data_IF_846892955972
#
_entry.id   IF_846892955972
#
_cell.length_a   1.000
_cell.length_b   1.000
_cell.length_c   1.000
_cell.angle_alpha   90.00
_cell.angle_beta   90.00
_cell.angle_gamma   90.00
#
_symmetry.space_group_name_H-M   'P 1'
#
loop_
_entity.id
_entity.type
_entity.pdbx_description
1 polymer ?
#
# COMPACT_ATOMS: atom_id res chain seq x y z
N UNK A 1 -2.85 -5.51 -14.07
CA UNK A 1 -1.88 -4.71 -14.33
C UNK A 1 -1.54 -4.46 -12.77
N UNK A 2 -0.51 -4.02 -12.70
CA UNK A 2 -0.44 -3.26 -11.08
C UNK A 2 0.60 -2.31 -11.36
N UNK A 3 0.12 -1.15 -10.48
CA UNK A 3 0.96 -0.02 -10.82
C UNK A 3 1.72 0.49 -9.48
N UNK A 4 3.26 0.83 -9.63
CA UNK A 4 3.67 0.81 -8.45
C UNK A 4 4.06 2.46 -8.19
N UNK A 5 3.69 2.99 -6.83
CA UNK A 5 4.34 4.31 -6.82
C UNK A 5 5.10 4.07 -5.81
N UNK A 6 6.32 4.50 -5.91
CA UNK A 6 7.50 5.02 -5.10
C UNK A 6 6.98 5.92 -3.68
N UNK A 7 7.33 5.91 -2.31
CA UNK A 7 6.99 6.95 -1.70
C UNK A 7 7.50 8.67 -1.93
N UNK A 8 8.78 9.16 -2.59
CA UNK A 8 9.29 10.60 -2.91
C UNK A 8 7.96 10.78 -3.93
N UNK A 9 7.06 10.17 -4.50
CA UNK A 9 5.78 10.55 -5.78
C UNK A 9 4.77 11.67 -5.55
N UNK A 10 4.74 12.71 -5.83
CA UNK A 10 4.14 13.64 -5.71
C UNK A 10 2.57 13.46 -5.03
N UNK A 11 1.87 12.07 -5.63
CA UNK A 11 0.35 11.49 -5.46
C UNK A 11 0.24 11.11 -3.60
N UNK A 12 1.69 11.42 -3.13
CA UNK A 12 1.31 10.65 -2.08
C UNK A 12 1.61 12.40 -0.85
N UNK A 13 0.50 12.61 -0.26
CA UNK A 13 -0.05 13.74 0.62
C UNK A 13 0.99 13.52 2.18
N UNK A 14 1.70 13.85 2.65
CA UNK A 14 2.34 13.93 3.89
C UNK A 14 1.95 14.73 4.69
N UNK A 15 1.63 14.78 6.06
CA UNK A 15 1.22 15.66 6.79
C UNK A 15 1.92 15.03 8.74
N UNK A 16 2.46 16.20 9.51
CA UNK A 16 2.68 17.35 8.56
C UNK A 16 4.04 17.14 7.48
N UNK A 17 4.39 17.68 6.59
CA UNK A 17 5.17 17.91 5.77
C UNK A 17 6.35 17.94 6.14
N UNK A 18 6.84 18.81 7.40
CA UNK A 18 7.95 19.16 8.16
C UNK A 18 8.37 17.71 9.20
N UNK A 19 7.60 16.43 9.50
CA UNK A 19 7.72 15.21 9.60
C UNK A 19 8.38 14.64 8.84
N UNK A 20 8.64 14.37 7.38
CA UNK A 20 9.29 13.28 6.77
C UNK A 20 10.47 14.35 6.28
N UNK A 21 11.60 13.20 6.37
CA UNK A 21 12.45 13.11 5.58
C UNK A 21 12.55 12.73 4.57
N UNK A 22 12.95 13.69 3.16
CA UNK A 22 12.09 13.56 1.92
C UNK A 22 13.09 12.26 1.11
N UNK A 23 14.32 12.32 1.57
CA UNK A 23 14.84 11.42 0.81
C UNK A 23 14.57 9.89 0.64
N UNK A 24 14.28 9.50 1.91
CA UNK A 24 13.86 8.24 2.55
C UNK A 24 12.15 8.07 2.83
N UNK A 25 11.80 9.30 2.44
CA UNK A 25 9.80 9.20 3.64
C UNK A 25 10.04 8.89 4.68
N UNK A 26 10.87 9.00 5.61
CA UNK A 26 11.01 8.24 6.63
C UNK A 26 10.73 9.83 7.83
N UNK A 27 9.62 8.87 8.79
CA UNK A 27 9.52 9.45 10.20
C UNK A 27 9.52 8.95 11.31
N UNK A 28 10.12 9.76 12.46
CA UNK A 28 10.03 9.46 13.80
C UNK A 28 8.60 10.01 14.71
N UNK A 29 7.91 11.09 14.39
CA UNK A 29 6.59 11.79 14.87
C UNK A 29 5.72 10.60 14.78
N UNK A 30 5.41 10.63 15.99
CA UNK A 30 3.86 9.50 16.09
C UNK A 30 2.93 11.06 15.69
N UNK A 31 1.85 10.67 14.54
CA UNK A 31 0.66 11.24 14.83
C UNK A 31 1.16 11.69 12.61
N UNK A 32 2.31 11.12 12.45
CA UNK A 32 2.69 11.75 10.89
C UNK A 32 1.87 10.68 10.07
N UNK A 33 1.56 11.45 8.87
CA UNK A 33 0.86 10.71 8.13
C UNK A 33 0.93 10.45 6.72
N UNK A 34 0.87 9.60 6.01
CA UNK A 34 0.59 9.56 4.52
C UNK A 34 -0.81 9.19 3.88
N UNK A 35 -1.40 10.06 3.09
CA UNK A 35 -2.39 9.69 2.38
C UNK A 35 -1.97 9.53 0.80
N UNK A 36 -3.23 8.46 0.50
CA UNK A 36 -2.96 8.35 -1.15
C UNK A 36 -3.95 7.88 -1.65
N UNK A 37 -4.40 8.52 -2.49
CA UNK A 37 -5.74 8.45 -3.16
C UNK A 37 -5.44 7.24 -4.60
N UNK A 38 -6.68 6.70 -5.01
CA UNK A 38 -6.02 5.21 -6.53
C UNK A 38 -7.53 5.26 -6.91
N UNK A 39 -7.69 5.15 -8.14
CA UNK A 39 -9.19 4.55 -8.75
C UNK A 39 -8.39 2.83 -8.92
N UNK A 40 -8.72 1.80 -8.43
CA UNK A 40 -8.32 0.86 -8.43
C UNK A 40 -9.62 0.03 -7.30
N UNK A 41 -9.09 -1.83 -7.68
CA UNK A 41 -9.79 -2.85 -6.66
C UNK A 41 -8.50 -3.65 -5.99
N UNK A 42 -7.80 -2.72 -5.73
CA UNK A 42 -6.32 -3.44 -4.74
C UNK A 42 -5.21 -2.71 -4.30
N UNK A 43 -4.78 -2.63 -3.17
CA UNK A 43 -3.50 -2.16 -2.72
C UNK A 43 -2.83 -2.97 -2.24
N UNK A 44 -1.19 -2.45 -1.90
CA UNK A 44 -0.44 -3.54 -0.73
C UNK A 44 0.53 -2.08 -0.86
N UNK A 45 1.00 -2.25 0.49
CA UNK A 45 1.66 -1.48 1.42
C UNK A 45 3.40 -1.90 1.49
N UNK A 46 4.26 -1.30 1.13
CA UNK A 46 5.56 -1.81 1.43
C UNK A 46 6.56 -0.69 2.53
N UNK A 47 7.42 -0.81 2.82
CA UNK A 47 8.37 -0.44 3.52
C UNK A 47 9.30 -0.66 4.38
N UNK A 48 10.21 -0.54 5.44
CA UNK A 48 11.47 -0.76 5.66
C UNK A 48 11.17 -1.26 7.47
N UNK A 49 11.47 -2.23 7.71
CA UNK A 49 11.65 -2.95 9.27
C UNK A 49 12.79 -2.34 9.79
N UNK A 50 12.89 -1.92 10.71
CA UNK A 50 14.45 -1.81 11.39
C UNK A 50 14.61 -2.52 11.99
N UNK A 51 16.26 -2.87 12.69
CA UNK A 51 16.40 -4.45 13.16
C UNK A 51 15.92 -4.18 14.40
N UNK A 52 15.63 -5.26 15.26
CA UNK A 52 15.50 -5.60 16.74
C UNK A 52 15.93 -4.96 17.92
N UNK A 53 16.79 -4.13 17.78
CA UNK A 53 17.68 -3.35 18.28
C UNK A 53 17.32 -2.07 18.24
N UNK A 54 16.31 -1.80 17.44
CA UNK A 54 15.75 -0.27 17.32
C UNK A 54 14.75 -0.04 17.89
N UNK A 55 14.17 0.82 18.03
CA UNK A 55 12.60 0.82 18.38
C UNK A 55 12.11 0.31 16.92
N UNK A 56 10.94 -0.44 17.49
CA UNK A 56 9.79 -0.89 16.42
C UNK A 56 9.03 0.13 16.18
N UNK A 57 8.91 0.45 14.70
CA UNK A 57 7.01 1.20 14.28
C UNK A 57 6.43 0.12 14.26
N UNK A 58 5.29 1.57 14.88
CA UNK A 58 3.79 0.40 14.71
C UNK A 58 3.50 1.85 14.29
N UNK A 59 2.58 0.90 13.04
CA UNK A 59 1.93 1.63 11.82
C UNK A 59 0.20 1.42 12.02
N UNK A 60 -0.49 2.31 11.90
CA UNK A 60 -1.80 2.38 11.53
C UNK A 60 -2.38 2.26 9.84
N UNK A 61 -3.33 1.81 9.38
CA UNK A 61 -3.29 1.59 7.82
C UNK A 61 -5.08 1.69 7.73
N UNK A 62 -5.83 2.70 7.26
CA UNK A 62 -7.43 2.62 7.06
C UNK A 62 -7.65 3.04 5.85
N UNK A 63 -8.29 2.26 4.84
CA UNK A 63 -9.15 2.36 3.75
C UNK A 63 -10.47 3.22 3.90
N UNK A 64 -10.58 3.99 3.15
CA UNK A 64 -12.09 5.27 3.07
C UNK A 64 -12.34 5.05 4.47
N UNK A 65 -12.00 5.82 5.16
CA UNK A 65 -12.42 6.15 6.50
C UNK A 65 -12.85 4.44 7.52
N UNK A 66 -12.40 3.43 7.32
CA UNK A 66 -13.04 2.12 7.84
C UNK A 66 -11.88 2.53 9.01
N UNK A 67 -12.13 1.27 10.29
CA UNK A 67 -11.39 1.00 11.49
C UNK A 67 -9.66 0.69 10.61
N UNK A 68 -9.04 1.48 11.60
CA UNK A 68 -7.53 1.18 11.71
C UNK A 68 -6.99 0.02 11.37
N UNK A 69 -6.41 -0.83 11.11
CA UNK A 69 -5.65 -1.88 11.25
C UNK A 69 -3.99 -1.22 11.85
N UNK A 70 -3.50 -1.72 13.09
CA UNK A 70 -2.04 -1.83 13.60
C UNK A 70 -1.41 -2.77 12.88
N UNK A 71 -0.22 -2.94 12.80
CA UNK A 71 1.18 -3.14 11.93
C UNK A 71 1.94 -3.24 13.01
N UNK A 72 2.58 -3.92 14.06
CA UNK A 72 3.52 -4.02 14.89
C UNK A 72 4.56 -4.44 13.77
N UNK A 73 5.88 -3.80 13.86
CA UNK A 73 7.12 -4.61 13.92
C UNK A 73 7.87 -5.70 14.59
N UNK A 74 7.41 -5.07 15.62
CA UNK A 74 8.22 -6.00 17.13
C UNK A 74 8.06 -7.31 16.78
N UNK A 75 6.85 -7.68 16.20
CA UNK A 75 6.30 -9.21 15.89
C UNK A 75 6.80 -10.13 14.86
N UNK A 76 8.28 -9.95 13.73
CA UNK A 76 9.25 -9.97 12.87
C UNK A 76 10.60 -10.33 13.27
N UNK A 77 10.89 -10.05 14.50
CA UNK A 77 11.75 -10.13 15.14
C UNK A 77 13.41 -10.25 14.34
N UNK A 78 13.29 -9.30 13.36
CA UNK A 78 14.45 -9.14 12.65
C UNK A 78 15.66 -9.04 12.73
N UNK A 79 17.03 -9.71 12.80
CA UNK A 79 18.25 -9.07 13.21
C UNK A 79 18.99 -8.11 12.34
N UNK A 80 18.48 -8.10 11.22
CA UNK A 80 18.99 -6.84 9.94
C UNK A 80 17.56 -6.10 9.44
N UNK A 81 17.88 -4.60 9.19
CA UNK A 81 16.90 -4.14 8.66
C UNK A 81 16.52 -5.37 7.26
N UNK A 82 15.13 -5.03 7.51
CA UNK A 82 14.33 -5.49 6.11
C UNK A 82 13.76 -4.45 5.37
N UNK A 83 14.21 -4.79 3.88
CA UNK A 83 13.92 -3.62 3.03
C UNK A 83 12.54 -4.04 2.38
N UNK A 84 11.72 -3.78 1.47
CA UNK A 84 10.71 -3.78 0.66
C UNK A 84 9.91 -5.10 1.77
N UNK A 85 9.28 -4.65 2.75
CA UNK A 85 8.35 -5.53 3.75
C UNK A 85 7.35 -5.30 3.70
N UNK A 86 6.29 -6.37 2.85
CA UNK A 86 4.55 -5.71 2.83
C UNK A 86 4.31 -5.06 4.80
N UNK A 87 3.34 -4.40 4.74
CA UNK A 87 3.03 -3.98 6.05
C UNK A 87 0.98 -3.77 5.95
N UNK A 88 0.53 -4.04 4.87
CA UNK A 88 -0.70 -3.27 4.58
C UNK A 88 -1.26 -4.17 3.38
N UNK A 89 -2.73 -5.13 3.36
CA UNK A 89 -2.99 -5.13 2.01
C UNK A 89 -4.80 -5.06 2.43
N UNK A 90 -4.86 -4.43 1.07
CA UNK A 90 -6.46 -4.47 0.79
C UNK A 90 -7.23 -6.16 1.12
N UNK A 91 -8.23 -5.86 1.32
CA UNK A 91 -8.86 -7.11 1.30
C UNK A 91 -8.83 -7.76 -0.58
N UNK A 92 -9.02 -8.57 -0.69
CA UNK A 92 -8.98 -9.31 -1.95
C UNK A 92 -10.58 -8.91 -2.68
N UNK A 93 -12.20 -8.52 -1.93
CA UNK A 93 -13.13 -8.15 -2.54
C UNK A 93 -13.09 -6.63 -2.40
N UNK A 94 -12.18 -5.93 -2.48
CA UNK A 94 -11.83 -4.49 -2.57
C UNK A 94 -12.25 -4.52 -3.90
N UNK A 95 -13.82 -3.31 -4.43
CA UNK A 95 -14.69 -3.06 -5.50
C UNK A 95 -13.28 -2.51 -6.00
N UNK A 96 -13.73 -1.83 -7.39
CA UNK A 96 -12.99 -1.19 -8.39
C UNK A 96 -13.88 0.11 -7.90
N UNK A 97 -13.60 1.33 -7.55
CA UNK A 97 -13.24 2.83 -7.70
C UNK A 97 -12.37 3.34 -6.59
N UNK A 98 -12.73 4.43 -6.53
CA UNK A 98 -11.95 5.66 -5.81
C UNK A 98 -11.91 5.52 -4.53
N UNK A 99 -10.88 5.08 -4.03
CA UNK A 99 -10.12 4.72 -2.48
C UNK A 99 -9.23 5.85 -2.09
N UNK A 100 -9.44 6.11 -1.18
CA UNK A 100 -8.35 6.48 -0.19
C UNK A 100 -7.75 5.92 0.97
N UNK A 101 -6.12 5.92 1.10
CA UNK A 101 -5.42 5.27 1.87
C UNK A 101 -5.53 5.83 2.69
N UNK A 102 -5.04 5.67 4.17
CA UNK A 102 -4.35 6.84 5.12
C UNK A 102 -3.39 5.75 6.12
N UNK A 103 -2.07 6.28 5.92
CA UNK A 103 -0.81 5.46 6.69
C UNK A 103 -0.50 6.59 7.59
N UNK A 104 -0.74 5.80 9.35
CA UNK A 104 -0.52 6.56 9.98
C UNK A 104 0.54 5.92 11.26
N UNK A 105 1.69 7.00 11.38
CA UNK A 105 3.05 6.45 12.43
C UNK A 105 2.44 6.95 13.83
N UNK A 106 1.99 5.84 14.60
CA UNK A 106 1.59 6.01 16.47
C UNK A 106 2.80 5.93 16.97
N UNK A 107 4.25 5.46 16.69
CA UNK A 107 5.18 5.16 17.87
C UNK A 107 6.43 6.03 17.91
N UNK A 108 5.76 6.93 18.97
CA UNK A 108 6.60 8.01 18.84
C UNK A 108 8.35 7.63 19.26
N UNK A 109 9.75 8.16 18.25
CA UNK A 109 10.92 7.91 18.45
C UNK A 109 11.12 6.34 17.45
N UNK A 110 10.11 6.09 16.95
CA UNK A 110 10.29 5.04 16.49
C UNK A 110 10.35 4.97 14.46
N UNK A 111 11.53 4.78 14.08
CA UNK A 111 11.83 5.34 12.43
C UNK A 111 10.83 4.20 11.85
N UNK A 112 9.60 5.13 11.06
CA UNK A 112 8.87 4.61 10.00
C UNK A 112 9.51 5.03 8.79
N UNK A 113 9.45 4.25 8.28
CA UNK A 113 9.97 4.26 6.68
C UNK A 113 9.14 3.71 5.53
N UNK A 114 8.59 4.71 4.53
CA UNK A 114 7.72 4.08 3.63
C UNK A 114 7.93 4.17 2.45
N UNK A 115 7.85 2.61 1.84
CA UNK A 115 8.69 2.60 0.69
C UNK A 115 8.20 2.50 -0.64
N UNK A 116 7.07 1.85 -1.29
CA UNK A 116 6.05 2.05 -2.02
C UNK A 116 5.00 1.50 -1.69
N UNK A 117 3.91 1.41 -2.63
CA UNK A 117 2.38 1.62 -2.76
C UNK A 117 1.80 0.63 -4.12
N UNK A 118 1.49 -0.59 -4.20
CA UNK A 118 1.48 -1.25 -5.27
C UNK A 118 -0.18 -1.74 -5.23
N UNK A 119 -0.61 -0.64 -6.28
CA UNK A 119 -2.62 -0.76 -6.72
C UNK A 119 -2.72 -1.69 -7.81
N UNK A 120 -4.20 -1.98 -8.39
CA UNK A 120 -4.51 -2.43 -9.21
C UNK A 120 -5.22 -1.72 -9.83
N UNK A 121 -5.38 -1.16 -11.13
CA UNK A 121 -5.98 0.30 -11.22
C UNK A 121 -7.66 0.13 -11.96
N UNK A 122 -8.55 0.15 -12.11
CA UNK A 122 -9.99 -0.02 -12.01
C UNK A 122 -10.02 -0.12 -13.55
N UNK A 123 -9.45 -0.67 -14.58
CA UNK A 123 -9.63 -0.07 -16.21
C UNK A 123 -11.05 0.30 -16.58
N UNK A 124 -11.47 1.35 -16.12
CA UNK A 124 -12.83 1.94 -16.79
C UNK A 124 -12.99 1.62 -17.96
N UNK A 125 -13.40 0.56 -18.85
CA UNK A 125 -14.04 0.15 -20.13
C UNK A 125 -15.06 1.70 -20.39
N UNK A 126 -14.21 2.04 -21.28
CA UNK A 126 -15.24 2.90 -21.80
C UNK A 126 -16.00 2.32 -22.83
N UNK A 127 -17.18 2.11 -22.50
CA UNK A 127 -18.44 1.72 -23.20
C UNK A 127 -18.82 2.33 -23.73
N UNK A 128 -18.42 2.68 -25.23
CA UNK A 128 -18.99 3.38 -26.58
C UNK A 128 -20.07 3.66 -26.21
N UNK A 129 -20.93 4.04 -26.07
CA UNK A 129 -22.46 3.87 -26.06
C UNK A 129 -22.60 4.17 -27.76
N UNK A 130 -23.02 2.86 -28.39
CA UNK A 130 -23.72 3.19 -29.70
C UNK A 130 -25.09 3.56 -29.34
N UNK A 131 -25.30 4.89 -30.08
CA UNK A 131 -26.29 5.10 -30.42
C UNK A 131 -28.15 4.12 -30.37
N UNK A 132 -28.46 3.96 -29.35
CA UNK A 132 -29.97 2.78 -29.43
C UNK A 132 -31.14 3.60 -29.62
N UNK A 133 -31.72 3.15 -30.85
CA UNK A 133 -32.38 3.63 -31.61
C UNK A 133 -34.13 3.48 -30.27
N UNK A 134 -34.27 4.50 -30.15
CA UNK A 134 -35.70 4.77 -29.58
C UNK A 134 -36.91 3.82 -30.29
N UNK A 135 -37.20 2.99 -29.04
CA UNK A 135 -38.48 2.29 -28.98
C UNK A 135 -39.41 3.09 -28.16
N UNK A 136 -40.77 3.27 -28.55
CA UNK A 136 -41.81 4.11 -27.06
C UNK A 136 -42.31 3.32 -26.06
N UNK A 137 -42.69 4.51 -25.24
CA UNK A 137 -42.66 3.89 -23.92
C UNK A 137 -44.10 3.38 -23.38
N UNK A 138 -44.04 2.70 -22.63
CA UNK A 138 -44.84 2.46 -21.84
C UNK A 138 -45.22 2.15 -20.03
N UNK A 139 -45.63 3.37 -19.05
CA UNK A 139 -45.32 3.45 -18.05
C UNK A 139 -45.69 2.67 -17.25
N UNK A 140 -44.66 2.37 -16.03
CA UNK A 140 -45.48 2.02 -14.36
C UNK A 140 -44.68 2.56 -13.70
N UNK A 141 -44.57 2.58 -12.04
CA UNK A 141 -43.92 3.55 -11.46
C UNK A 141 -42.64 2.79 -10.35
N UNK A 142 -42.17 4.48 -10.08
CA UNK A 142 -40.87 4.31 -8.64
C UNK A 142 -41.64 3.54 -7.60
N UNK A 143 -40.63 2.82 -7.28
CA UNK A 143 -39.77 2.58 -5.53
C UNK A 143 -38.28 3.32 -5.44
N UNK A 144 -38.27 3.52 -5.07
CA UNK A 144 -36.78 4.33 -4.38
C UNK A 144 -36.24 3.41 -3.13
N UNK A 145 -35.12 2.57 -3.37
CA UNK A 145 -34.52 1.68 -2.22
C UNK A 145 -33.05 2.50 -2.57
N UNK A 146 -33.01 3.22 -1.64
CA UNK A 146 -31.51 3.89 -1.17
C UNK A 146 -30.99 2.53 -0.16
N UNK A 147 -30.30 1.62 -1.42
CA UNK A 147 -29.06 0.64 -0.73
C UNK A 147 -28.57 1.47 -0.33
N UNK A 148 -28.22 1.51 1.16
CA UNK A 148 -26.64 1.74 1.78
C UNK A 148 -26.00 0.35 2.44
N UNK A 149 -25.47 0.30 1.13
CA UNK A 149 -24.41 -1.12 1.66
C UNK A 149 -23.27 -0.88 2.30
N UNK A 150 -23.64 -0.81 3.53
CA UNK A 150 -22.63 -0.40 4.08
C UNK A 150 -21.37 -2.08 3.79
N UNK A 151 -20.16 -1.65 3.36
CA UNK A 151 -19.76 -2.54 2.80
C UNK A 151 -18.40 -2.60 3.97
N UNK A 152 -18.34 -3.98 4.75
CA UNK A 152 -17.54 -4.23 5.71
C UNK A 152 -16.53 -5.12 4.88
N UNK A 153 -15.13 -3.98 4.28
CA UNK A 153 -13.88 -4.10 4.09
C UNK A 153 -13.20 -4.79 5.12
N UNK A 154 -12.88 -6.02 4.59
CA UNK A 154 -12.08 -7.16 5.26
C UNK A 154 -10.86 -6.47 4.87
N UNK A 155 -9.78 -6.11 5.65
CA UNK A 155 -8.35 -6.03 5.56
C UNK A 155 -7.95 -7.45 5.88
N UNK A 156 -7.12 -7.89 4.47
CA UNK A 156 -6.22 -9.59 4.93
C UNK A 156 -4.81 -8.86 5.36
N UNK A 157 -4.15 -9.61 6.41
CA UNK A 157 -2.71 -9.62 6.92
C UNK A 157 -2.22 -10.82 5.85
N UNK A 158 -1.07 -9.77 5.59
CA UNK A 158 0.14 -10.61 4.56
C UNK A 158 0.91 -10.64 6.07
N UNK A 159 1.50 -11.22 6.52
CA UNK A 159 2.44 -11.54 7.08
C UNK A 159 3.94 -11.96 6.54
N UNK A 160 4.89 -11.52 6.30
CA UNK A 160 5.75 -11.21 5.78
C UNK A 160 6.33 -12.37 4.79
N UNK A 161 5.97 -11.99 3.68
CA UNK A 161 6.27 -13.44 2.48
C UNK A 161 7.56 -12.21 1.78
N UNK A 162 8.91 -12.94 2.14
CA UNK A 162 10.18 -12.58 1.59
C UNK A 162 10.05 -13.30 0.43
N UNK A 163 10.07 -12.46 -0.42
CA UNK A 163 10.56 -12.35 -2.09
C UNK A 163 11.96 -12.20 -2.06
N UNK A 164 12.32 -13.34 -1.58
CA UNK A 164 13.71 -13.66 -2.16
C UNK A 164 14.23 -13.99 -3.44
N UNK A 165 15.17 -12.32 -4.35
CA UNK A 165 15.15 -12.21 -5.75
C UNK A 165 16.29 -13.35 -5.49
N UNK A 166 16.32 -14.20 -6.67
CA UNK A 166 16.99 -15.25 -7.47
C UNK A 166 18.50 -14.52 -7.59
N UNK A 167 19.87 -14.30 -7.05
CA UNK A 167 20.47 -13.72 -7.97
C UNK A 167 21.85 -15.57 -8.43
N UNK A 168 21.69 -15.36 -9.18
CA UNK A 168 22.58 -16.54 -9.82
C UNK A 168 23.86 -16.10 -10.10
N UNK A 169 24.95 -15.46 -9.25
CA UNK A 169 25.62 -15.42 -9.44
C UNK A 169 26.57 -16.33 -10.23
N UNK A 170 26.88 -16.04 -11.27
CA UNK A 170 28.04 -17.03 -11.60
C UNK A 170 29.44 -16.83 -11.67
N UNK A 171 29.97 -17.97 -10.68
CA UNK A 171 31.62 -17.56 -10.41
C UNK A 171 32.64 -17.55 -11.74
N UNK A 172 32.98 -16.68 -12.37
CA UNK A 172 34.32 -16.64 -13.08
C UNK A 172 35.36 -16.90 -12.34
N UNK A 173 35.95 -17.44 -11.55
CA UNK A 173 37.31 -17.46 -11.07
C UNK A 173 38.31 -17.52 -12.51
N UNK A 174 38.64 -16.41 -13.02
CA UNK A 174 40.42 -16.32 -13.47
C UNK A 174 41.06 -16.69 -12.16
N UNK A 175 42.09 -18.06 -12.67
CA UNK A 175 42.81 -18.20 -11.78
C UNK A 175 44.30 -17.51 -12.69
N UNK A 176 45.05 -16.44 -11.99
CA UNK A 176 45.88 -16.05 -12.21
C UNK A 176 46.77 -16.03 -10.68
N UNK A 177 48.14 -16.66 -10.59
CA UNK A 177 48.95 -16.67 -10.05
C UNK A 177 49.10 -15.72 -8.99
N UNK A 178 49.86 -16.59 -7.64
CA UNK A 178 51.17 -16.10 -7.57
C UNK A 178 51.65 -17.17 -5.97
N UNK A 179 53.03 -17.45 -6.21
CA UNK A 179 53.85 -18.08 -5.42
C UNK A 179 54.06 -17.64 -3.91
N UNK A 180 53.98 -19.25 -2.94
CA UNK A 180 55.24 -19.27 -2.55
C UNK A 180 55.22 -20.87 -1.79
#
# INVERSE_FOLDING_TARGET
MTTNVSADNTLIIYEPENAWFLNDMTTTLAGATAEFSFDGSFVLVFGTIPPRNETAPISTFSLDGTVSFAFDTRSLGLRETGHNQGFSQSSPDLLGGLHTLIINSTQAGAQFTLGSIIFAPSISSSISAFPSVPTPASNAPSSTNAVTTSQKIIFGRIVGGILSSWQKTRKEELLDSILL
#
